data_IF_446757031465
#
_entry.id   IF_446757031465
#
_cell.length_a   1.000
_cell.length_b   1.000
_cell.length_c   1.000
_cell.angle_alpha   90.00
_cell.angle_beta   90.00
_cell.angle_gamma   90.00
#
_symmetry.space_group_name_H-M   'P 1'
#
loop_
_entity.id
_entity.type
_entity.pdbx_description
1 polymer ?
#
# COMPACT_ATOMS: atom_id res chain seq x y z
N UNK A 1 0.53 -6.61 -10.73
CA UNK A 1 0.51 -7.75 -10.13
C UNK A 1 1.25 -8.32 -10.43
N UNK A 2 1.70 -9.70 -9.99
CA UNK A 2 3.11 -10.19 -10.03
C UNK A 2 3.75 -11.14 -10.79
N UNK A 3 4.57 -11.39 -10.99
CA UNK A 3 4.70 -12.35 -12.19
C UNK A 3 5.10 -13.54 -12.70
N UNK A 4 4.54 -13.98 -11.53
CA UNK A 4 4.06 -15.53 -11.47
C UNK A 4 2.85 -15.64 -11.40
N UNK A 5 2.20 -14.88 -11.66
CA UNK A 5 0.71 -14.57 -12.77
C UNK A 5 0.95 -15.23 -13.65
N UNK A 6 1.28 -14.76 -14.66
CA UNK A 6 1.67 -14.97 -15.90
C UNK A 6 2.11 -16.86 -16.03
N UNK A 7 2.61 -17.09 -15.27
CA UNK A 7 3.25 -18.51 -15.55
C UNK A 7 2.12 -19.03 -15.22
N UNK A 8 0.72 -19.07 -14.07
CA UNK A 8 0.15 -19.72 -13.46
C UNK A 8 -1.30 -19.63 -14.94
N UNK A 9 -0.98 -18.76 -15.25
CA UNK A 9 -1.85 -19.16 -16.76
C UNK A 9 -1.59 -19.60 -18.10
N UNK A 10 -0.09 -19.07 -18.62
CA UNK A 10 0.47 -19.87 -19.19
C UNK A 10 0.92 -21.09 -18.90
N UNK A 11 1.46 -21.85 -17.91
CA UNK A 11 1.57 -23.56 -18.20
C UNK A 11 -0.36 -23.86 -18.36
N UNK A 12 -1.18 -23.62 -17.38
CA UNK A 12 -2.26 -23.73 -17.40
C UNK A 12 -3.00 -24.19 -19.32
N UNK A 13 -2.71 -23.24 -19.85
CA UNK A 13 -3.12 -22.92 -21.36
C UNK A 13 -2.06 -24.15 -21.91
N UNK A 14 -0.97 -24.56 -21.29
CA UNK A 14 0.15 -25.17 -22.15
C UNK A 14 -0.08 -26.90 -22.02
N UNK A 15 -0.78 -27.13 -20.43
CA UNK A 15 -1.07 -28.50 -19.74
C UNK A 15 -1.67 -29.27 -20.52
N UNK A 16 -1.92 -30.24 -20.65
CA UNK A 16 -3.75 -31.30 -21.23
C UNK A 16 -4.82 -31.32 -19.89
N UNK A 17 -5.60 -31.60 -21.19
CA UNK A 17 -6.96 -31.78 -20.37
C UNK A 17 -6.33 -33.24 -19.05
N UNK A 18 -6.97 -33.03 -18.26
CA UNK A 18 -6.89 -33.72 -16.50
C UNK A 18 -5.74 -33.58 -16.19
N UNK A 19 -4.76 -32.34 -17.31
CA UNK A 19 -3.08 -32.60 -16.51
C UNK A 19 -3.12 -31.64 -14.89
N UNK A 20 -1.82 -31.62 -14.49
CA UNK A 20 -1.81 -30.97 -13.11
C UNK A 20 -0.95 -29.81 -13.21
N UNK A 21 -1.08 -28.81 -12.57
CA UNK A 21 0.60 -27.86 -12.50
C UNK A 21 0.19 -27.48 -11.13
N UNK A 22 1.62 -28.07 -10.08
CA UNK A 22 1.98 -27.32 -8.85
C UNK A 22 3.01 -26.16 -8.83
N UNK A 23 3.02 -24.97 -8.46
CA UNK A 23 3.50 -23.79 -8.59
C UNK A 23 3.44 -23.21 -6.54
N UNK A 24 4.85 -22.74 -6.31
CA UNK A 24 5.30 -22.24 -5.33
C UNK A 24 4.69 -20.67 -5.78
N UNK A 25 4.63 -19.81 -5.10
CA UNK A 25 4.16 -18.03 -5.43
C UNK A 25 4.11 -17.25 -4.12
N UNK A 26 4.24 -16.42 -4.33
CA UNK A 26 4.21 -15.30 -3.29
C UNK A 26 2.55 -15.30 -2.79
N UNK A 27 2.03 -15.11 -2.07
CA UNK A 27 1.23 -15.25 -1.19
C UNK A 27 -0.19 -14.16 -1.42
N UNK A 28 0.84 -13.61 -2.42
CA UNK A 28 -0.20 -12.27 -3.25
C UNK A 28 -1.17 -13.00 -4.56
N UNK A 29 -0.69 -14.23 -4.70
CA UNK A 29 -0.93 -14.92 -5.99
C UNK A 29 -2.76 -15.00 -6.03
N UNK A 30 -3.52 -15.18 -4.25
CA UNK A 30 -4.76 -15.20 -3.68
C UNK A 30 -5.08 -13.66 -3.44
N UNK A 31 -4.60 -12.51 -3.43
CA UNK A 31 -4.95 -11.30 -3.10
C UNK A 31 -5.41 -10.33 -4.43
N UNK A 32 -6.62 -9.46 -4.20
CA UNK A 32 -6.30 -8.11 -5.59
C UNK A 32 -6.30 -8.66 -6.86
N UNK A 33 -5.29 -7.53 -7.57
CA UNK A 33 -5.60 -8.16 -9.03
C UNK A 33 -4.79 -9.42 -9.69
N UNK A 34 -3.82 -9.90 -8.68
CA UNK A 34 -2.98 -11.01 -9.18
C UNK A 34 -4.16 -11.89 -9.16
N UNK A 35 -4.82 -12.38 -7.88
CA UNK A 35 -5.79 -13.19 -7.98
C UNK A 35 -6.70 -13.43 -9.14
N UNK A 36 -7.43 -11.73 -9.54
CA UNK A 36 -8.72 -11.75 -10.36
C UNK A 36 -7.90 -12.46 -11.92
N UNK A 37 -6.92 -11.86 -12.10
CA UNK A 37 -6.63 -12.24 -13.22
C UNK A 37 -5.46 -13.80 -13.64
N UNK A 38 -5.35 -13.97 -12.46
CA UNK A 38 -4.51 -15.22 -11.96
C UNK A 38 -5.42 -16.81 -11.92
N UNK A 39 -5.61 -16.59 -10.48
CA UNK A 39 -6.77 -18.16 -10.02
C UNK A 39 -7.89 -18.09 -10.10
N UNK A 40 -8.31 -16.61 -10.22
CA UNK A 40 -10.01 -16.69 -10.85
C UNK A 40 -10.21 -16.87 -12.08
N UNK A 41 -9.62 -16.23 -13.01
CA UNK A 41 -9.44 -16.62 -14.12
C UNK A 41 -9.70 -17.73 -14.73
N UNK A 42 -8.12 -19.36 -14.51
CA UNK A 42 -7.97 -20.25 -14.44
C UNK A 42 -9.44 -21.29 -13.96
N UNK A 43 -9.64 -20.51 -12.74
CA UNK A 43 -11.46 -21.72 -12.30
C UNK A 43 -12.32 -20.75 -13.24
N UNK A 44 -12.37 -19.80 -13.32
CA UNK A 44 -13.27 -19.94 -14.93
C UNK A 44 -13.12 -20.16 -16.27
N UNK A 45 -12.31 -20.85 -16.62
CA UNK A 45 -11.57 -20.98 -17.65
C UNK A 45 -11.79 -22.79 -17.44
N UNK A 46 -12.09 -23.53 -16.31
CA UNK A 46 -11.98 -24.90 -16.45
C UNK A 46 -10.91 -25.50 -15.68
N UNK A 47 -10.35 -24.59 -14.94
CA UNK A 47 -9.24 -25.11 -13.88
C UNK A 47 -10.15 -25.81 -12.43
N UNK A 48 -9.19 -26.66 -11.62
CA UNK A 48 -10.17 -26.70 -9.85
C UNK A 48 -9.11 -26.53 -9.45
N UNK A 49 -8.46 -25.83 -8.17
CA UNK A 49 -7.47 -26.15 -7.04
C UNK A 49 -7.90 -27.31 -6.32
N UNK A 50 -6.78 -28.48 -6.45
CA UNK A 50 -6.94 -29.55 -6.13
C UNK A 50 -6.00 -29.42 -4.48
N UNK A 51 -5.25 -28.94 -4.49
CA UNK A 51 -4.64 -28.65 -3.28
C UNK A 51 -3.82 -27.54 -2.84
N UNK A 52 -4.22 -26.79 -1.68
CA UNK A 52 -3.74 -25.45 -1.51
C UNK A 52 -3.52 -24.97 0.03
N UNK A 53 -1.79 -24.55 -0.20
CA UNK A 53 -1.74 -23.82 1.41
C UNK A 53 -1.52 -22.45 1.23
N UNK A 54 -2.26 -21.63 1.86
CA UNK A 54 -2.58 -20.22 1.62
C UNK A 54 -1.36 -19.30 2.18
N UNK A 55 -0.77 -19.94 2.72
CA UNK A 55 0.42 -18.86 3.55
C UNK A 55 1.47 -19.71 4.59
N UNK A 56 2.85 -20.38 4.08
CA UNK A 56 3.51 -20.40 5.21
C UNK A 56 4.68 -19.68 5.02
N UNK A 57 5.77 -19.35 5.85
CA UNK A 57 7.04 -18.40 6.25
C UNK A 57 7.99 -19.69 4.88
N UNK A 58 8.39 -19.22 3.98
CA UNK A 58 10.01 -19.29 3.36
C UNK A 58 10.65 -20.15 4.33
N UNK A 59 11.47 -21.37 4.43
CA UNK A 59 12.00 -22.19 5.19
C UNK A 59 13.54 -21.56 5.03
N UNK A 60 14.00 -20.56 3.98
CA UNK A 60 15.15 -19.51 3.36
C UNK A 60 15.35 -18.99 3.83
N UNK A 61 16.69 -18.11 4.06
CA UNK A 61 17.41 -17.14 4.07
C UNK A 61 16.39 -15.76 3.48
N UNK A 62 15.30 -15.79 2.71
CA UNK A 62 14.52 -14.97 2.53
C UNK A 62 13.12 -14.99 3.11
N UNK A 63 13.26 -13.77 3.73
CA UNK A 63 12.04 -13.62 4.87
C UNK A 63 10.45 -12.53 4.03
N UNK A 64 9.92 -14.35 3.47
CA UNK A 64 8.96 -14.08 2.58
C UNK A 64 7.66 -14.96 3.07
N UNK A 65 6.31 -14.71 2.75
CA UNK A 65 5.59 -15.65 2.91
C UNK A 65 4.93 -16.29 1.69
N UNK A 66 5.35 -17.81 1.60
CA UNK A 66 4.38 -18.54 0.14
C UNK A 66 3.27 -19.03 0.33
N UNK A 67 2.61 -19.08 -1.08
CA UNK A 67 1.51 -20.24 -1.21
C UNK A 67 1.77 -21.47 -1.83
N UNK A 68 1.43 -22.82 -1.65
CA UNK A 68 1.40 -23.94 -2.25
C UNK A 68 0.18 -24.28 -2.67
N UNK A 69 0.53 -23.98 -4.05
CA UNK A 69 -0.75 -24.22 -4.77
C UNK A 69 -0.68 -25.29 -6.25
N UNK A 70 -1.58 -26.55 -6.44
CA UNK A 70 -2.29 -27.43 -7.55
C UNK A 70 -3.21 -27.16 -7.84
N UNK A 71 -3.31 -27.50 -9.17
CA UNK A 71 -4.34 -26.99 -10.08
C UNK A 71 -3.98 -27.75 -11.36
N UNK A 72 -5.92 -28.37 -11.18
CA UNK A 72 -6.09 -29.32 -11.87
C UNK A 72 -6.76 -28.74 -13.44
N UNK A 73 -6.85 -29.57 -14.69
CA UNK A 73 -7.06 -28.75 -15.71
C UNK A 73 -8.58 -29.84 -15.89
N UNK A 74 -9.91 -29.73 -15.83
CA UNK A 74 -10.92 -29.75 -15.89
C UNK A 74 -11.36 -29.69 -14.41
N UNK A 75 -12.74 -30.57 -14.47
CA UNK A 75 -13.15 -30.71 -12.60
C UNK A 75 -12.96 -31.63 -11.93
N UNK A 76 -12.73 -31.25 -10.92
CA UNK A 76 -11.96 -32.05 -9.94
C UNK A 76 -12.85 -32.44 -8.62
N UNK A 77 -13.87 -33.78 -9.08
CA UNK A 77 -14.50 -33.93 -8.08
C UNK A 77 -13.74 -34.49 -6.73
N UNK A 78 -13.21 -33.44 -6.09
CA UNK A 78 -13.24 -34.20 -4.35
C UNK A 78 -13.92 -33.25 -3.33
N UNK A 79 -13.77 -34.14 -2.28
CA UNK A 79 -14.07 -33.65 -1.12
C UNK A 79 -12.45 -33.15 -0.10
N UNK A 80 -12.78 -31.77 0.68
CA UNK A 80 -11.66 -31.40 0.80
C UNK A 80 -12.43 -31.13 1.99
N UNK A 81 -11.68 -31.34 3.56
CA UNK A 81 -11.66 -31.66 4.92
C UNK A 81 -10.95 -30.16 5.61
N UNK A 82 -11.76 -29.47 6.40
CA UNK A 82 -10.70 -28.60 7.37
C UNK A 82 -11.70 -28.34 8.40
N UNK A 83 -11.04 -28.73 9.66
CA UNK A 83 -12.05 -29.12 10.74
C UNK A 83 -13.28 -29.73 10.56
N UNK A 84 -13.12 -30.83 10.46
CA UNK A 84 -14.56 -31.87 10.53
C UNK A 84 -16.02 -31.35 9.79
N UNK A 85 -15.31 -30.06 8.90
CA UNK A 85 -16.09 -29.65 7.83
C UNK A 85 -15.87 -29.86 6.70
N UNK A 86 -16.94 -30.54 5.46
CA UNK A 86 -16.65 -30.77 4.52
C UNK A 86 -16.67 -29.79 3.30
N UNK A 87 -16.06 -29.42 2.22
CA UNK A 87 -15.94 -28.70 1.26
C UNK A 87 -16.23 -29.15 -0.06
N UNK A 88 -16.27 -28.31 -1.33
CA UNK A 88 -16.54 -29.41 -2.64
C UNK A 88 -15.57 -28.88 -3.55
N UNK A 89 -14.81 -27.23 -3.19
CA UNK A 89 -14.09 -26.57 -4.06
C UNK A 89 -12.89 -25.95 -3.00
N UNK A 90 -11.74 -25.38 -3.26
CA UNK A 90 -11.08 -24.58 -2.85
C UNK A 90 -10.82 -23.14 -4.20
N UNK A 91 -11.24 -21.82 -3.51
CA UNK A 91 -11.68 -20.47 -4.14
C UNK A 91 -10.34 -20.41 -4.83
N UNK A 92 -10.41 -19.12 -5.39
CA UNK A 92 -9.50 -18.56 -5.79
C UNK A 92 -8.49 -17.30 -4.51
N UNK A 93 -9.43 -17.06 -3.39
CA UNK A 93 -8.52 -16.98 -2.18
C UNK A 93 -7.60 -17.55 -1.61
N UNK A 94 -7.84 -19.47 -1.78
CA UNK A 94 -7.25 -20.13 -1.09
C UNK A 94 -8.14 -20.57 -0.04
N UNK A 95 -9.18 -20.43 0.31
CA UNK A 95 -9.99 -20.80 1.15
C UNK A 95 -10.94 -22.17 0.96
N UNK A 96 -11.57 -22.80 1.49
CA UNK A 96 -12.48 -23.88 1.27
C UNK A 96 -13.62 -23.30 1.22
N UNK A 97 -14.75 -23.65 0.13
CA UNK A 97 -15.80 -23.24 0.00
C UNK A 97 -15.62 -21.90 -0.47
N UNK A 98 -17.20 -21.24 0.14
CA UNK A 98 -17.84 -19.84 -0.44
C UNK A 98 -16.80 -19.23 -1.15
N UNK A 99 -16.90 -18.56 -2.31
CA UNK A 99 -16.03 -17.39 -2.89
C UNK A 99 -17.00 -16.22 -2.52
N UNK A 100 -16.68 -15.48 -1.40
CA UNK A 100 -17.11 -13.94 -1.26
C UNK A 100 -16.48 -12.72 -2.29
N UNK A 101 -17.65 -12.07 -3.43
CA UNK A 101 -16.93 -11.01 -4.13
C UNK A 101 -17.31 -10.10 -2.89
N UNK A 102 -16.01 -8.91 -2.28
CA UNK A 102 -16.54 -7.47 -1.52
C UNK A 102 -17.02 -6.96 -2.90
N UNK A 103 -18.15 -6.60 -2.65
CA UNK A 103 -18.77 -5.15 -3.44
C UNK A 103 -18.57 -3.79 -3.02
N UNK A 104 -18.34 -3.32 -4.10
CA UNK A 104 -17.79 -2.13 -3.89
C UNK A 104 -19.35 -1.05 -3.38
N UNK A 105 -18.89 -0.15 -2.07
CA UNK A 105 -19.98 0.38 -1.82
C UNK A 105 -20.02 2.02 -1.97
N UNK A 106 -20.72 2.52 -3.21
CA UNK A 106 -20.57 3.24 -3.73
C UNK A 106 -20.87 4.81 -2.87
N UNK A 107 -21.79 4.65 -2.31
CA UNK A 107 -22.37 5.06 -0.97
C UNK A 107 -20.86 5.71 0.00
N UNK A 108 -19.72 5.01 -0.20
CA UNK A 108 -18.13 5.47 0.23
C UNK A 108 -17.54 6.35 -0.74
N UNK A 109 -17.54 6.78 -1.69
CA UNK A 109 -17.21 7.40 -2.84
C UNK A 109 -16.65 8.59 -2.09
N UNK A 110 -15.24 9.49 -1.87
CA UNK A 110 -14.75 10.53 -1.74
C UNK A 110 -14.96 10.42 -0.35
N UNK A 111 -14.91 9.18 0.75
CA UNK A 111 -15.45 9.53 1.92
C UNK A 111 -14.03 8.91 2.48
N UNK A 112 -13.22 8.28 2.12
CA UNK A 112 -11.90 7.89 2.55
C UNK A 112 -10.58 8.10 1.13
N UNK A 113 -9.93 8.42 2.15
CA UNK A 113 -8.18 8.64 1.46
C UNK A 113 -6.87 8.30 1.61
N UNK A 114 -5.96 8.44 1.36
CA UNK A 114 -4.83 7.90 1.04
C UNK A 114 -4.57 9.31 1.35
N UNK A 115 -3.47 9.79 2.62
CA UNK A 115 -2.88 10.98 3.38
C UNK A 115 -1.68 10.99 2.16
N UNK A 116 -1.34 12.59 2.67
CA UNK A 116 -0.15 12.79 1.99
C UNK A 116 1.24 11.79 1.81
N UNK A 117 2.06 11.24 0.88
CA UNK A 117 3.24 11.04 0.86
C UNK A 117 4.41 12.01 0.11
N UNK A 118 5.32 12.32 1.34
CA UNK A 118 6.22 13.48 0.80
C UNK A 118 7.40 12.56 -0.75
N UNK A 119 7.27 11.23 -0.16
CA UNK A 119 8.60 10.76 -1.12
C UNK A 119 9.86 11.43 -1.27
N UNK A 120 10.82 10.94 0.08
CA UNK A 120 11.71 11.75 0.34
C UNK A 120 12.22 12.35 1.79
N UNK A 121 12.92 11.33 2.30
CA UNK A 121 13.58 12.19 3.57
C UNK A 121 13.67 13.25 4.28
N UNK A 122 14.66 13.77 2.98
CA UNK A 122 15.13 15.42 3.14
C UNK A 122 13.99 16.21 3.35
N UNK A 123 12.88 16.05 3.59
CA UNK A 123 11.64 16.89 4.11
C UNK A 123 11.45 16.55 5.65
N UNK A 124 12.05 15.48 6.11
CA UNK A 124 11.71 15.41 7.86
C UNK A 124 12.47 16.50 8.26
N UNK A 125 12.26 16.30 9.64
CA UNK A 125 13.13 17.56 10.65
C UNK A 125 13.10 16.77 12.03
N UNK A 126 14.15 17.01 12.92
CA UNK A 126 13.82 16.82 14.33
C UNK A 126 13.19 17.89 15.29
N UNK A 127 12.66 17.75 16.42
CA UNK A 127 12.34 18.83 17.16
C UNK A 127 13.30 20.35 17.32
N UNK A 128 14.99 19.86 17.29
CA UNK A 128 15.83 20.60 17.60
C UNK A 128 16.22 21.65 16.05
N UNK A 129 16.07 20.91 14.84
CA UNK A 129 15.80 21.73 13.70
C UNK A 129 15.03 22.40 13.55
N UNK A 130 13.89 22.41 14.26
CA UNK A 130 12.29 23.05 13.99
C UNK A 130 12.66 24.29 14.84
N UNK A 131 13.13 24.21 15.68
CA UNK A 131 13.21 25.18 16.81
C UNK A 131 14.75 26.50 16.07
N UNK A 132 15.76 25.65 15.91
CA UNK A 132 16.76 26.53 15.06
C UNK A 132 15.87 27.11 13.52
N UNK A 133 14.97 26.95 12.91
CA UNK A 133 14.78 27.33 11.74
C UNK A 133 13.75 28.23 11.81
N UNK A 134 12.73 28.22 13.12
CA UNK A 134 11.87 29.12 13.82
C UNK A 134 12.82 30.05 14.28
N UNK A 135 13.53 29.84 15.12
CA UNK A 135 14.66 31.10 15.62
C UNK A 135 14.87 31.88 14.37
N UNK A 136 15.52 31.30 13.21
CA UNK A 136 15.94 31.93 12.28
C UNK A 136 14.93 33.19 11.66
N UNK A 137 14.13 32.02 11.26
CA UNK A 137 13.04 32.80 10.96
C UNK A 137 11.57 32.34 11.03
N UNK A 138 10.63 33.12 11.94
CA UNK A 138 9.33 32.67 12.12
C UNK A 138 8.37 32.28 11.51
N UNK A 139 8.66 33.21 10.56
CA UNK A 139 7.72 32.59 8.70
C UNK A 139 8.14 31.13 8.71
N UNK A 140 8.52 30.79 8.99
CA UNK A 140 9.07 28.98 8.54
C UNK A 140 8.23 28.29 9.35
N UNK A 141 7.43 28.50 10.43
CA UNK A 141 6.29 27.54 10.80
C UNK A 141 4.83 27.75 10.48
N UNK A 142 5.25 28.77 9.09
CA UNK A 142 4.05 28.31 8.23
C UNK A 142 3.91 27.08 6.96
N UNK A 143 5.11 26.49 7.08
CA UNK A 143 5.37 25.57 6.32
C UNK A 143 5.97 24.19 6.89
N UNK A 144 5.98 24.53 8.53
CA UNK A 144 6.56 23.16 8.99
C UNK A 144 5.50 22.62 9.76
N UNK A 145 5.28 21.80 9.94
CA UNK A 145 3.99 21.16 10.36
C UNK A 145 4.41 19.50 11.26
N UNK A 146 3.66 19.06 12.51
CA UNK A 146 3.86 18.38 13.23
C UNK A 146 3.56 16.74 12.00
N UNK A 147 4.62 15.73 12.20
CA UNK A 147 4.42 14.81 10.80
C UNK A 147 3.60 13.17 11.60
N UNK A 148 2.42 12.72 11.55
CA UNK A 148 2.35 11.61 12.25
C UNK A 148 2.15 10.36 11.10
N UNK A 149 2.65 9.30 11.28
CA UNK A 149 2.73 8.27 10.25
C UNK A 149 1.79 6.97 11.11
N UNK A 150 1.80 5.79 10.92
CA UNK A 150 1.31 4.45 11.27
C UNK A 150 1.40 3.95 12.22
N UNK A 151 2.88 4.18 12.73
CA UNK A 151 3.59 3.76 13.47
C UNK A 151 3.47 4.56 15.12
N UNK A 152 3.38 6.15 15.08
CA UNK A 152 2.93 6.82 15.86
C UNK A 152 1.73 6.50 16.34
N UNK A 153 0.48 6.56 15.22
CA UNK A 153 -0.35 6.37 15.74
C UNK A 153 -0.74 4.95 16.31
N UNK A 154 -0.49 4.22 15.86
CA UNK A 154 -0.76 2.42 16.46
C UNK A 154 -0.06 2.47 17.98
N UNK A 155 1.10 3.46 18.50
CA UNK A 155 1.91 3.05 19.52
C UNK A 155 1.82 4.17 20.48
N UNK A 156 1.57 5.15 19.97
CA UNK A 156 1.66 6.46 21.03
C UNK A 156 0.15 6.82 21.31
N UNK A 157 -0.26 6.28 22.48
CA UNK A 157 -1.77 6.89 22.93
C UNK A 157 -2.15 8.18 22.63
N UNK A 158 -0.54 9.05 22.62
CA UNK A 158 -1.18 10.78 22.90
C UNK A 158 -1.19 11.01 21.33
N UNK A 159 -0.82 10.20 20.50
CA UNK A 159 -0.85 10.60 19.07
C UNK A 159 0.13 11.91 18.74
N UNK A 160 1.38 11.84 19.68
CA UNK A 160 2.50 12.98 19.47
C UNK A 160 3.25 11.96 17.89
N UNK A 161 3.97 12.77 17.38
CA UNK A 161 5.08 13.04 16.35
C UNK A 161 6.04 13.31 17.45
N UNK A 162 7.47 13.22 17.32
CA UNK A 162 8.43 13.75 17.95
C UNK A 162 9.47 14.18 15.91
N UNK A 163 8.72 13.84 15.28
CA UNK A 163 8.74 14.01 13.33
C UNK A 163 7.98 15.31 13.09
N UNK A 164 8.72 16.06 12.40
CA UNK A 164 8.09 16.98 11.79
C UNK A 164 8.43 17.13 10.27
N UNK A 165 8.05 17.95 9.57
CA UNK A 165 7.73 17.72 8.02
C UNK A 165 7.74 19.58 7.46
N UNK A 166 8.53 19.60 6.63
CA UNK A 166 8.11 20.73 5.59
C UNK A 166 7.46 20.75 4.52
N UNK A 167 6.26 21.20 4.29
CA UNK A 167 5.33 21.38 3.49
C UNK A 167 4.64 22.39 2.72
N UNK A 168 5.38 22.51 1.25
CA UNK A 168 5.19 24.18 0.66
C UNK A 168 4.01 23.43 -0.10
N UNK A 169 3.10 22.94 0.08
CA UNK A 169 1.60 22.87 -0.55
C UNK A 169 2.03 22.46 -2.38
N UNK A 170 1.40 23.69 -2.83
CA UNK A 170 1.07 23.45 -4.27
C UNK A 170 1.74 24.64 -4.84
N UNK A 171 2.33 25.42 -3.64
CA UNK A 171 3.13 26.39 -4.00
C UNK A 171 4.38 26.87 -4.82
N UNK A 172 4.33 27.65 -5.57
CA UNK A 172 5.62 27.93 -6.75
C UNK A 172 6.68 28.19 -6.50
N UNK A 173 8.05 27.67 -6.66
CA UNK A 173 9.16 27.23 -6.20
C UNK A 173 9.40 28.80 -6.25
N UNK A 174 9.72 30.05 -6.35
CA UNK A 174 10.38 31.09 -6.43
C UNK A 174 9.40 31.73 -5.22
N UNK A 175 8.41 31.53 -4.66
CA UNK A 175 7.60 31.82 -3.61
C UNK A 175 7.98 31.16 -2.54
N UNK A 176 8.12 29.72 -2.63
CA UNK A 176 8.99 29.11 -1.26
C UNK A 176 10.79 29.36 -1.25
N UNK A 177 11.30 29.78 -2.34
CA UNK A 177 12.51 30.07 -2.06
C UNK A 177 12.46 31.50 -1.14
N UNK A 178 12.06 32.36 -1.78
CA UNK A 178 11.71 34.01 -1.45
C UNK A 178 11.19 34.15 0.88
N UNK A 179 10.14 32.75 0.44
CA UNK A 179 9.40 33.50 2.01
C UNK A 179 10.00 32.50 2.88
N UNK A 180 10.69 31.26 2.62
CA UNK A 180 11.16 30.22 3.54
C UNK A 180 12.75 29.64 2.76
N UNK A 181 13.57 30.80 2.35
CA UNK A 181 14.77 29.83 2.47
C UNK A 181 15.58 29.25 2.92
N UNK A 182 15.67 29.47 4.55
CA UNK A 182 16.33 28.06 5.41
C UNK A 182 15.43 27.08 5.28
N UNK A 183 14.23 26.80 5.01
CA UNK A 183 13.60 25.30 4.61
C UNK A 183 13.83 24.80 3.39
N UNK A 184 13.33 25.98 2.27
CA UNK A 184 13.96 25.38 1.38
C UNK A 184 14.94 24.94 0.67
N UNK A 185 16.39 25.75 1.37
CA UNK A 185 17.82 24.94 1.09
C UNK A 185 17.76 24.03 1.66
N UNK A 186 16.95 23.22 2.98
CA UNK A 186 17.13 21.71 3.20
C UNK A 186 16.35 20.70 2.57
N UNK A 187 15.31 21.56 1.58
CA UNK A 187 14.65 20.51 0.70
C UNK A 187 15.14 20.45 -0.71
N UNK A 188 16.41 21.29 -1.16
CA UNK A 188 17.43 21.61 -2.05
C UNK A 188 18.13 20.35 -2.17
N UNK A 189 18.74 20.69 -0.57
CA UNK A 189 20.03 20.06 -0.60
C UNK A 189 19.81 18.75 -0.45
N UNK A 190 18.57 17.84 0.42
CA UNK A 190 18.28 16.55 1.04
C UNK A 190 17.31 16.33 -0.33
N UNK A 191 16.42 16.70 -0.71
CA UNK A 191 15.64 16.10 -1.55
C UNK A 191 15.55 16.20 -2.99
N UNK A 192 15.96 17.20 -3.85
CA UNK A 192 16.63 17.58 -5.14
C UNK A 192 17.58 16.31 -5.97
N UNK A 193 18.55 15.77 -5.39
CA UNK A 193 19.57 14.80 -5.88
C UNK A 193 18.63 13.34 -6.07
N UNK A 194 17.62 13.26 -4.91
CA UNK A 194 16.89 12.01 -4.89
C UNK A 194 15.58 11.67 -6.36
N UNK A 195 14.92 13.09 -6.79
CA UNK A 195 14.09 13.89 -7.54
C UNK A 195 15.04 13.22 -8.49
N UNK A 196 16.04 13.84 -9.24
CA UNK A 196 16.63 14.28 -10.25
C UNK A 196 16.44 12.88 -11.05
N UNK A 197 16.91 12.01 -10.60
CA UNK A 197 17.47 10.72 -10.94
C UNK A 197 16.04 9.11 -11.00
N UNK A 198 15.03 10.13 -10.57
CA UNK A 198 13.22 9.38 -10.36
C UNK A 198 13.06 9.40 -11.98
N UNK A 199 12.57 8.40 -12.62
CA UNK A 199 11.84 8.19 -13.95
C UNK A 199 10.62 9.41 -14.04
N UNK A 200 9.80 9.34 -13.17
CA UNK A 200 8.11 10.34 -13.11
C UNK A 200 8.88 11.75 -13.57
N UNK A 201 8.72 12.40 -14.44
CA UNK A 201 8.81 13.88 -14.92
C UNK A 201 8.36 15.14 -14.31
N UNK A 202 7.14 14.53 -13.39
CA UNK A 202 6.55 15.36 -12.54
C UNK A 202 7.26 15.04 -10.87
N UNK A 203 7.91 14.43 -10.71
CA UNK A 203 8.68 14.64 -9.30
C UNK A 203 9.85 15.43 -9.58
N UNK A 204 10.39 15.54 -10.83
CA UNK A 204 11.75 15.87 -11.24
C UNK A 204 11.48 17.19 -11.31
N UNK A 205 10.53 17.62 -11.50
CA UNK A 205 9.68 18.94 -12.23
C UNK A 205 9.16 19.79 -10.58
N UNK A 206 8.50 19.06 -9.91
CA UNK A 206 8.20 19.92 -8.78
C UNK A 206 8.69 19.11 -7.60
N UNK A 207 10.14 18.86 -7.68
CA UNK A 207 10.88 18.41 -6.76
C UNK A 207 10.70 18.68 -5.06
N UNK A 208 10.64 20.00 -5.01
CA UNK A 208 9.94 20.51 -3.73
C UNK A 208 8.44 19.69 -3.25
N UNK A 209 7.71 20.01 -3.96
CA UNK A 209 6.58 19.26 -3.50
C UNK A 209 6.39 17.98 -3.01
N UNK A 210 5.34 17.34 -2.47
CA UNK A 210 5.19 16.01 -2.18
C UNK A 210 5.17 15.04 -3.70
N UNK A 211 5.17 13.27 -3.25
CA UNK A 211 4.86 12.88 -4.31
C UNK A 211 3.72 12.97 -4.35
N UNK A 212 2.52 12.69 -3.26
CA UNK A 212 1.13 13.03 -3.21
C UNK A 212 1.08 13.92 -2.01
N UNK A 213 0.40 14.57 -2.81
CA UNK A 213 0.01 16.39 -2.02
C UNK A 213 -1.18 15.57 -1.01
N UNK A 214 -2.31 14.95 -1.41
CA UNK A 214 -3.95 14.69 -0.61
C UNK A 214 -4.42 15.79 -1.04
N UNK A 215 -4.37 16.70 -2.24
CA UNK A 215 -5.38 17.28 -2.23
C UNK A 215 -7.04 16.96 -2.09
N UNK A 216 -7.13 16.00 -2.75
CA UNK A 216 -8.97 15.68 -2.51
C UNK A 216 -9.16 15.05 -0.84
N UNK A 217 -7.93 14.94 -0.12
CA UNK A 217 -7.96 14.81 1.26
C UNK A 217 -8.50 15.77 1.91
N UNK A 218 -7.61 16.49 1.80
CA UNK A 218 -7.23 18.03 2.54
C UNK A 218 -8.45 18.79 2.27
N UNK A 219 -9.41 18.59 0.97
CA UNK A 219 -10.61 19.51 0.76
C UNK A 219 -11.70 19.37 1.19
N UNK A 220 -11.74 17.99 1.36
CA UNK A 220 -13.47 17.02 2.05
C UNK A 220 -13.20 17.08 3.37
N UNK A 221 -11.25 17.00 3.89
CA UNK A 221 -11.72 16.78 5.43
C UNK A 221 -11.51 18.43 6.14
N UNK A 222 -11.49 19.79 5.56
CA UNK A 222 -11.58 21.17 5.87
C UNK A 222 -12.45 21.23 6.73
N UNK A 223 -13.70 21.12 6.34
CA UNK A 223 -14.96 21.43 7.34
C UNK A 223 -15.29 20.66 8.23
N UNK A 224 -14.61 19.18 8.57
CA UNK A 224 -14.63 18.29 9.48
C UNK A 224 -14.02 18.90 10.78
N UNK A 225 -14.95 18.41 11.87
CA UNK A 225 -14.30 18.82 13.14
C UNK A 225 -13.31 17.72 13.66
N UNK A 226 -13.89 16.61 13.19
CA UNK A 226 -13.07 15.49 13.44
C UNK A 226 -13.07 14.77 12.24
N UNK A 227 -11.81 13.35 12.16
CA UNK A 227 -11.74 12.60 10.97
C UNK A 227 -11.40 11.16 11.50
N UNK A 228 -11.61 10.16 11.17
CA UNK A 228 -10.89 8.83 11.23
C UNK A 228 -10.01 8.34 10.36
N UNK A 229 -8.64 8.65 11.28
CA UNK A 229 -7.73 7.75 10.69
C UNK A 229 -7.63 6.14 11.04
N UNK A 230 -6.71 5.31 10.03
CA UNK A 230 -6.29 4.04 10.39
C UNK A 230 -4.80 4.04 9.37
N UNK A 231 -3.99 3.36 10.01
CA UNK A 231 -2.81 2.90 9.27
C UNK A 231 -2.93 2.09 8.29
N UNK A 232 -2.17 2.67 7.08
CA UNK A 232 -2.25 1.61 5.89
C UNK A 232 -1.81 0.34 6.10
N UNK A 233 -1.04 -0.04 6.81
CA UNK A 233 -0.19 -1.23 7.06
C UNK A 233 0.18 -1.73 8.77
N UNK A 234 -0.74 -2.22 9.19
CA UNK A 234 -0.70 -2.57 10.24
C UNK A 234 -1.40 -4.01 10.89
N UNK A 235 -0.30 -5.30 12.36
CA UNK A 235 -0.96 -6.07 12.50
C UNK A 235 -2.75 -6.12 12.92
N UNK A 236 -3.23 -4.34 13.34
CA UNK A 236 -4.38 -4.84 13.64
C UNK A 236 -4.38 -3.47 13.68
N UNK A 237 -6.01 -3.91 13.14
CA UNK A 237 -7.21 -2.16 12.65
C UNK A 237 -7.03 -1.41 13.92
N UNK A 238 -6.22 -0.58 14.25
CA UNK A 238 -5.97 0.78 14.92
C UNK A 238 -7.33 1.71 14.59
N UNK A 239 -7.93 2.64 14.54
CA UNK A 239 -9.08 3.48 14.70
C UNK A 239 -8.88 4.83 14.87
N UNK A 240 -8.53 5.82 15.14
CA UNK A 240 -7.89 6.78 15.75
C UNK A 240 -8.80 8.15 15.15
N UNK A 241 -9.04 8.91 16.29
CA UNK A 241 -10.00 10.10 15.90
C UNK A 241 -9.36 11.47 16.22
N UNK A 242 -9.13 11.89 15.17
CA UNK A 242 -7.99 13.75 15.17
C UNK A 242 -8.95 14.29 15.00
#
# INVERSE_FOLDING_TARGET
MDIVTYFFRRIFTIIKEKGFQSLISTNTIAQGDSRVAGLEYILKNGGSINFAIKSIKWPGLAAVEVSLITIFKGDFNSKYFRKDKEFSFINSYLNFGEELFPFQIFANKGQSFMGSIPLGMGFLLNSAEVRHLVTINNANQKVIFPYLNGEDLNNNYNQKSDRWIINFYDWEIEFCKKNFPECFEIVERLVKPERDIQKDKGYREKWWQFGRRGVELYKSIKSLPKIIVVARTSKTLGVFFS
#
